data_IF_888003278282
#
_entry.id   IF_888003278282
#
_cell.length_a   1.000
_cell.length_b   1.000
_cell.length_c   1.000
_cell.angle_alpha   90.00
_cell.angle_beta   90.00
_cell.angle_gamma   90.00
#
_symmetry.space_group_name_H-M   'P 1'
#
loop_
_entity.id
_entity.type
_entity.pdbx_description
1 polymer ?
#
# COMPACT_ATOMS: atom_id res chain seq x y z
N UNK A 1 -4.22 8.45 -9.35
CA UNK A 1 -3.48 7.60 -7.94
C UNK A 1 -5.24 7.38 -7.38
N UNK A 2 -5.90 6.72 -6.82
CA UNK A 2 -6.95 5.81 -6.15
C UNK A 2 -6.30 5.13 -4.40
N UNK A 3 -7.17 5.47 -3.57
CA UNK A 3 -7.23 4.95 -2.45
C UNK A 3 -8.76 4.91 -2.18
N UNK A 4 -9.10 3.35 -1.88
CA UNK A 4 -10.78 3.76 -1.55
C UNK A 4 -10.79 2.14 -0.62
N UNK A 5 -11.66 2.44 -0.11
CA UNK A 5 -12.22 1.44 0.99
C UNK A 5 -13.85 0.99 0.31
N UNK A 6 -13.82 -0.38 0.51
CA UNK A 6 -15.07 -1.25 -0.14
C UNK A 6 -15.47 -1.94 1.27
N UNK A 7 -16.79 -1.07 1.70
CA UNK A 7 -17.43 -2.48 2.76
C UNK A 7 -18.46 -3.42 1.92
N UNK A 8 -18.49 -4.50 1.86
CA UNK A 8 -19.30 -5.35 0.76
C UNK A 8 -20.36 -6.30 1.84
N UNK A 9 -21.42 -6.05 1.30
CA UNK A 9 -22.19 -7.36 1.93
C UNK A 9 -21.91 -8.26 1.69
N UNK A 10 -22.22 -9.66 2.03
CA UNK A 10 -22.23 -11.01 1.44
C UNK A 10 -23.04 -11.27 -0.24
N UNK A 11 -22.07 -11.84 -1.28
CA UNK A 11 -23.05 -11.85 -2.25
C UNK A 11 -23.09 -10.51 -3.16
N UNK A 12 -22.06 -9.18 -2.43
CA UNK A 12 -22.22 -8.01 -3.21
C UNK A 12 -21.13 -8.23 -3.94
N UNK A 13 -20.91 -7.68 -5.26
CA UNK A 13 -20.64 -7.86 -6.72
C UNK A 13 -19.88 -6.06 -6.61
N UNK A 14 -18.31 -6.26 -6.89
CA UNK A 14 -17.84 -4.47 -7.01
C UNK A 14 -16.53 -5.40 -8.37
N UNK A 15 -16.41 -3.76 -9.01
CA UNK A 15 -15.74 -3.66 -9.97
C UNK A 15 -14.57 -2.84 -9.89
N UNK A 16 -13.66 -3.06 -9.58
CA UNK A 16 -11.90 -2.31 -9.88
C UNK A 16 -11.77 -2.21 -11.65
N UNK A 17 -11.86 -0.31 -11.72
CA UNK A 17 -11.58 0.10 -13.23
C UNK A 17 -10.03 -0.70 -13.45
N UNK A 18 -9.80 -0.72 -14.67
CA UNK A 18 -8.75 -0.72 -15.40
C UNK A 18 -8.40 0.64 -16.06
N UNK A 19 -8.31 1.76 -14.63
CA UNK A 19 -8.15 3.20 -15.71
C UNK A 19 -6.44 3.55 -15.14
N UNK A 20 -5.63 2.38 -13.84
CA UNK A 20 -4.47 3.11 -13.36
C UNK A 20 -4.06 1.87 -13.97
N UNK A 21 -2.35 1.08 -14.52
CA UNK A 21 -1.49 0.09 -14.67
C UNK A 21 -1.08 -0.45 -13.40
N UNK A 22 -0.63 0.18 -12.21
CA UNK A 22 -0.83 -0.07 -10.79
C UNK A 22 -1.70 -0.25 -10.24
N UNK A 23 -1.75 -1.82 -9.72
CA UNK A 23 -3.45 -1.57 -8.75
C UNK A 23 -3.50 -3.24 -7.82
N UNK A 24 -3.91 -3.01 -6.68
CA UNK A 24 -3.99 -4.06 -5.80
C UNK A 24 -5.09 -3.73 -5.04
N UNK A 25 -5.58 -5.08 -4.49
CA UNK A 25 -6.61 -4.98 -3.00
C UNK A 25 -5.79 -5.46 -1.69
N UNK A 26 -6.37 -5.48 -0.94
CA UNK A 26 -5.70 -5.67 0.79
C UNK A 26 -7.20 -6.01 1.50
N UNK A 27 -7.31 -7.62 1.69
CA UNK A 27 -8.53 -8.05 2.03
C UNK A 27 -8.26 -7.60 3.75
N UNK A 28 -8.89 -6.35 4.14
CA UNK A 28 -8.40 -6.54 5.73
C UNK A 28 -9.65 -6.99 6.65
N UNK A 29 -10.92 -7.59 6.42
CA UNK A 29 -11.88 -8.44 7.01
C UNK A 29 -12.74 -9.28 5.71
N UNK A 30 -13.21 -10.40 6.18
CA UNK A 30 -14.29 -11.14 5.38
C UNK A 30 -13.34 -12.09 4.59
N UNK A 31 -13.82 -12.54 3.38
CA UNK A 31 -13.82 -13.18 2.00
C UNK A 31 -14.49 -12.90 0.78
N UNK A 32 -13.15 -12.71 -0.23
CA UNK A 32 -13.83 -12.36 -1.47
C UNK A 32 -13.35 -13.27 -2.67
N UNK A 33 -14.11 -13.29 -3.54
CA UNK A 33 -13.73 -14.27 -4.47
C UNK A 33 -13.47 -13.00 -5.91
N UNK A 34 -12.50 -13.54 -6.42
CA UNK A 34 -11.59 -12.86 -7.85
C UNK A 34 -10.51 -13.71 -8.35
N UNK A 35 -11.36 -13.80 -9.92
CA UNK A 35 -10.82 -14.97 -10.76
C UNK A 35 -11.13 -16.21 -10.60
N UNK A 36 -12.42 -16.52 -9.84
CA UNK A 36 -12.68 -18.07 -9.85
C UNK A 36 -11.77 -18.62 -8.58
N UNK A 37 -10.86 -17.43 -7.71
CA UNK A 37 -10.32 -17.80 -6.29
C UNK A 37 -10.68 -17.15 -4.93
N UNK A 38 -10.71 -17.80 -4.18
CA UNK A 38 -11.12 -16.96 -2.26
C UNK A 38 -10.15 -16.77 -2.18
N UNK A 39 -9.94 -15.18 -1.74
CA UNK A 39 -9.09 -14.98 -0.76
C UNK A 39 -9.60 -14.27 0.51
N UNK A 40 -9.49 -14.43 1.81
CA UNK A 40 -9.56 -13.95 3.51
C UNK A 40 -9.03 -13.42 3.56
N UNK A 41 -8.97 -12.75 4.87
CA UNK A 41 -8.80 -11.47 5.06
C UNK A 41 -6.73 -11.61 5.97
N UNK A 42 -5.95 -10.63 5.45
CA UNK A 42 -4.22 -10.43 5.64
C UNK A 42 -4.25 -10.83 4.05
N UNK A 43 -4.97 -11.31 3.09
CA UNK A 43 -4.01 -11.12 2.04
C UNK A 43 -4.10 -9.72 0.82
N UNK A 44 -3.09 -9.84 0.03
CA UNK A 44 -2.76 -8.57 -0.98
C UNK A 44 -3.02 -9.65 -2.06
N UNK A 45 -3.66 -9.07 -2.90
CA UNK A 45 -4.02 -9.03 -4.71
C UNK A 45 -3.46 -8.16 -5.41
N UNK A 46 -2.66 -8.21 -5.74
CA UNK A 46 -1.68 -7.38 -7.11
C UNK A 46 -2.31 -7.88 -8.28
N UNK A 47 -2.46 -6.86 -9.48
CA UNK A 47 -3.43 -6.98 -10.22
C UNK A 47 -2.69 -6.71 -11.78
N UNK A 48 -2.44 -7.65 -12.99
CA UNK A 48 -1.72 -7.15 -14.25
C UNK A 48 -2.58 -5.54 -15.19
N UNK A 49 -2.07 -4.64 -15.84
CA UNK A 49 -2.57 -3.67 -16.23
C UNK A 49 -3.92 -4.01 -17.61
N UNK A 50 -4.11 -3.35 -17.47
CA UNK A 50 -5.08 -3.37 -19.05
C UNK A 50 -6.53 -3.92 -18.86
N UNK A 51 -6.79 -4.88 -17.68
CA UNK A 51 -8.64 -5.29 -17.70
C UNK A 51 -9.07 -4.81 -16.09
N UNK A 52 -10.75 -5.12 -16.22
CA UNK A 52 -11.18 -4.52 -15.13
C UNK A 52 -10.93 -5.91 -14.36
N UNK A 53 -10.75 -5.57 -12.90
CA UNK A 53 -11.28 -6.73 -12.02
C UNK A 53 -12.43 -6.88 -10.77
N UNK A 54 -12.84 -7.99 -10.84
CA UNK A 54 -14.53 -8.38 -10.96
C UNK A 54 -14.37 -9.13 -9.45
N UNK A 55 -14.26 -8.82 -8.30
CA UNK A 55 -14.62 -9.16 -6.91
C UNK A 55 -16.35 -9.37 -6.51
N UNK A 56 -16.54 -10.73 -5.63
CA UNK A 56 -18.14 -11.12 -4.90
C UNK A 56 -17.57 -11.37 -3.75
N UNK A 57 -18.10 -10.53 -2.89
CA UNK A 57 -17.74 -11.09 -1.40
C UNK A 57 -18.30 -12.02 -0.94
N UNK A 58 -17.74 -13.51 -0.56
CA UNK A 58 -18.50 -14.55 -0.17
C UNK A 58 -18.83 -14.90 1.15
N UNK A 59 -18.43 -13.41 1.92
CA UNK A 59 -18.86 -13.17 3.29
C UNK A 59 -19.00 -11.61 3.79
N UNK A 60 -19.33 -11.31 4.90
CA UNK A 60 -19.25 -9.11 4.63
C UNK A 60 -17.77 -9.05 4.71
N UNK A 61 -17.17 -8.14 3.85
CA UNK A 61 -16.28 -8.25 3.55
C UNK A 61 -15.66 -6.80 3.65
N UNK A 62 -14.54 -6.18 4.13
CA UNK A 62 -13.98 -5.42 4.24
C UNK A 62 -12.67 -5.07 2.98
N UNK A 63 -12.82 -4.30 2.27
CA UNK A 63 -11.43 -4.12 0.68
C UNK A 63 -10.57 -2.67 0.89
N UNK A 64 -9.62 -3.02 1.28
CA UNK A 64 -8.89 -2.06 0.45
C UNK A 64 -8.07 -1.94 -0.94
N UNK A 65 -8.37 -0.45 -1.73
CA UNK A 65 -7.94 -0.89 -2.93
C UNK A 65 -7.40 0.60 -2.88
N UNK A 66 -6.05 0.34 -3.45
CA UNK A 66 -5.00 1.47 -3.97
C UNK A 66 -4.58 0.98 -5.33
N UNK A 67 -3.79 1.92 -6.12
CA UNK A 67 -3.00 1.72 -7.13
C UNK A 67 -3.09 3.63 -8.10
N UNK A 68 -2.39 3.44 -8.81
CA UNK A 68 -1.74 4.20 -9.99
C UNK A 68 -0.93 4.54 -10.88
N UNK A 69 -0.36 5.92 -11.34
CA UNK A 69 0.57 5.82 -12.44
C UNK A 69 1.57 5.24 -11.82
N UNK A 70 2.39 4.33 -12.17
CA UNK A 70 3.95 4.00 -11.75
C UNK A 70 4.68 5.36 -11.18
N UNK A 71 5.33 5.32 -9.86
CA UNK A 71 5.95 6.46 -9.30
C UNK A 71 7.29 6.92 -9.85
N UNK A 72 7.99 5.29 -10.61
CA UNK A 72 9.44 5.04 -11.13
C UNK A 72 10.39 4.42 -9.93
N UNK A 73 11.28 4.35 -10.10
CA UNK A 73 11.75 3.87 -9.29
C UNK A 73 12.48 3.98 -8.28
N UNK A 74 12.26 3.56 -6.83
CA UNK A 74 12.57 4.55 -5.37
C UNK A 74 13.69 2.89 -4.41
N UNK A 75 14.37 4.18 -4.06
CA UNK A 75 15.50 3.18 -2.95
C UNK A 75 14.59 3.69 -1.28
N UNK A 76 14.62 2.15 -1.29
CA UNK A 76 14.02 2.53 0.17
C UNK A 76 14.77 1.76 1.40
N UNK A 77 15.04 2.46 2.73
CA UNK A 77 16.14 2.06 4.05
C UNK A 77 15.50 2.69 5.05
N UNK A 78 15.14 1.83 5.65
CA UNK A 78 14.65 2.28 6.88
C UNK A 78 13.58 2.75 6.80
N UNK A 79 13.28 4.24 7.78
CA UNK A 79 12.36 5.46 7.16
C UNK A 79 12.41 6.18 5.88
N UNK A 80 13.61 6.12 5.53
CA UNK A 80 14.19 7.24 4.20
C UNK A 80 14.04 6.49 2.73
N UNK A 81 12.31 7.04 2.13
CA UNK A 81 12.54 6.91 0.59
C UNK A 81 13.14 8.00 -0.34
N UNK A 82 13.83 6.93 -1.25
CA UNK A 82 14.45 8.54 -2.42
C UNK A 82 14.53 8.05 -3.72
N UNK A 83 14.34 8.57 -4.71
CA UNK A 83 14.21 8.40 -6.17
C UNK A 83 15.78 8.54 -6.61
N UNK A 84 16.78 9.20 -5.17
CA UNK A 84 18.37 9.08 -5.42
C UNK A 84 18.92 8.26 -4.42
N UNK A 85 19.95 7.28 -4.98
CA UNK A 85 21.01 6.49 -3.74
C UNK A 85 21.63 7.77 -3.32
N UNK A 86 22.35 8.55 -3.51
CA UNK A 86 23.36 10.07 -2.75
C UNK A 86 22.53 10.45 -1.97
N UNK A 87 20.74 11.02 -2.21
CA UNK A 87 19.92 11.32 -1.42
C UNK A 87 19.80 10.62 0.06
N UNK A 88 19.62 9.26 -0.27
CA UNK A 88 19.32 8.42 0.89
C UNK A 88 20.25 8.32 1.73
N UNK A 89 21.49 8.04 1.75
CA UNK A 89 22.63 8.17 2.26
C UNK A 89 23.12 9.78 3.05
N UNK A 90 22.64 10.67 2.05
CA UNK A 90 22.50 11.62 2.85
C UNK A 90 21.85 11.85 4.23
N UNK A 91 21.17 11.78 4.14
CA UNK A 91 19.82 11.03 4.87
C UNK A 91 19.97 10.52 6.18
N UNK A 92 20.39 9.51 5.71
CA UNK A 92 20.82 8.71 6.79
C UNK A 92 22.10 8.88 7.61
N UNK A 93 22.99 9.43 6.83
CA UNK A 93 24.31 10.47 7.33
C UNK A 93 23.87 11.62 8.36
N UNK A 94 22.86 12.63 7.98
CA UNK A 94 21.98 13.43 8.57
C UNK A 94 20.84 13.13 10.14
N UNK A 95 20.15 11.64 9.56
CA UNK A 95 19.89 11.30 11.02
C UNK A 95 20.93 10.25 12.06
N UNK A 96 21.80 10.03 11.71
CA UNK A 96 23.39 9.32 12.64
C UNK A 96 23.65 10.74 13.44
N UNK A 97 23.77 11.78 12.94
CA UNK A 97 24.54 12.92 13.59
C UNK A 97 23.30 14.21 13.70
N UNK A 98 21.82 13.72 14.14
CA UNK A 98 20.90 14.33 14.59
C UNK A 98 20.36 15.80 14.31
N UNK A 99 20.73 16.02 12.68
CA UNK A 99 21.00 16.77 12.16
C UNK A 99 19.18 17.27 11.60
N UNK A 100 18.56 15.86 11.75
CA UNK A 100 16.99 15.76 11.79
C UNK A 100 16.45 16.53 13.06
N UNK A 101 15.24 17.56 12.33
CA UNK A 101 14.61 17.96 13.98
C UNK A 101 13.98 16.61 14.42
N UNK A 102 13.50 16.48 15.32
CA UNK A 102 12.65 15.57 16.08
C UNK A 102 11.38 15.90 16.30
N UNK A 103 9.97 15.25 16.14
CA UNK A 103 8.72 15.77 17.34
C UNK A 103 8.75 16.56 17.90
N UNK A 104 8.28 18.11 17.80
CA UNK A 104 8.26 19.10 19.00
C UNK A 104 7.55 18.48 20.58
N UNK A 105 6.60 17.27 20.57
CA UNK A 105 6.43 16.52 21.47
C UNK A 105 6.91 14.99 22.06
N UNK A 106 7.62 14.51 21.23
CA UNK A 106 8.21 13.70 21.09
C UNK A 106 10.04 13.91 20.83
N UNK A 107 10.95 14.11 21.51
CA UNK A 107 11.98 14.81 21.27
C UNK A 107 12.88 14.27 22.34
N UNK A 108 12.65 13.36 23.54
CA UNK A 108 13.38 12.62 24.52
C UNK A 108 14.07 11.36 24.29
N UNK A 109 13.16 10.95 23.38
CA UNK A 109 14.16 9.28 22.28
C UNK A 109 14.62 9.65 21.12
N UNK A 110 15.49 8.68 20.86
CA UNK A 110 16.01 8.66 19.66
C UNK A 110 16.37 6.92 19.25
N UNK A 111 15.75 7.09 17.89
CA UNK A 111 15.85 5.19 16.98
C UNK A 111 17.18 5.19 16.50
N UNK A 112 17.95 4.58 16.67
CA UNK A 112 19.14 4.45 15.54
C UNK A 112 18.88 3.90 14.34
N UNK A 113 19.41 3.87 13.47
CA UNK A 113 19.97 3.35 11.75
C UNK A 113 19.98 1.82 12.82
N UNK A 114 19.32 0.65 12.07
CA UNK A 114 19.83 -0.64 12.54
C UNK A 114 21.31 -0.95 12.10
#
# INVERSE_FOLDING_TARGET
MFYAHWALEAGAKAQLPAEYPERAAYVAAGEVEVDGHSYGAGKMLVFQPGEPVLFTALSPAIVMLLGGEPVGPRFIDWNFVASSKDRLEQAKADWRAGRMKLPDADDQEFIPLP
#
